data_IF_998600526253
#
_entry.id   IF_998600526253
#
_cell.length_a   1.000
_cell.length_b   1.000
_cell.length_c   1.000
_cell.angle_alpha   90.00
_cell.angle_beta   90.00
_cell.angle_gamma   90.00
#
_symmetry.space_group_name_H-M   'P 1'
#
loop_
_entity.id
_entity.type
_entity.pdbx_description
1 polymer ?
#
# COMPACT_ATOMS: atom_id res chain seq x y z
N UNK A 1 -3.40 -24.79 -13.85
CA UNK A 1 -3.95 -24.47 -13.62
C UNK A 1 -4.63 -23.17 -12.67
N UNK A 2 -5.71 -22.63 -13.24
CA UNK A 2 -5.63 -21.11 -12.84
C UNK A 2 -6.67 -20.90 -11.65
N UNK A 3 -6.19 -20.48 -10.35
CA UNK A 3 -6.91 -20.22 -9.07
C UNK A 3 -6.25 -19.95 -8.20
N UNK A 4 -7.00 -19.69 -6.62
CA UNK A 4 -6.38 -20.30 -5.52
C UNK A 4 -6.19 -21.55 -5.16
N UNK A 5 -5.29 -21.62 -4.16
CA UNK A 5 -5.14 -23.30 -3.75
C UNK A 5 -5.87 -22.91 -1.97
N UNK A 6 -6.67 -23.80 -1.76
CA UNK A 6 -7.56 -23.76 -0.78
C UNK A 6 -6.81 -23.53 0.59
N UNK A 7 -5.89 -24.73 0.50
CA UNK A 7 -4.89 -24.40 1.93
C UNK A 7 -3.77 -23.26 1.88
N UNK A 8 -3.24 -22.64 1.05
CA UNK A 8 -2.33 -21.76 0.85
C UNK A 8 -3.42 -20.29 0.91
N UNK A 9 -4.44 -20.50 0.90
CA UNK A 9 -5.73 -19.21 1.17
C UNK A 9 -5.61 -19.36 2.91
N UNK A 10 -6.35 -20.90 3.18
CA UNK A 10 -6.20 -20.93 4.73
C UNK A 10 -5.19 -20.20 5.26
N UNK A 11 -4.20 -20.92 5.08
CA UNK A 11 -2.57 -20.53 5.75
C UNK A 11 -2.53 -18.37 5.80
N UNK A 12 -2.68 -18.10 4.55
CA UNK A 12 -2.97 -16.71 4.35
C UNK A 12 -3.77 -15.98 5.04
N UNK A 13 -4.96 -16.05 5.64
CA UNK A 13 -5.99 -16.10 6.62
C UNK A 13 -5.83 -16.27 8.01
N UNK A 14 -5.03 -16.92 8.15
CA UNK A 14 -4.12 -17.36 9.57
C UNK A 14 -3.13 -16.40 10.00
N UNK A 15 -2.32 -16.14 9.04
CA UNK A 15 -0.97 -15.44 9.06
C UNK A 15 -1.63 -13.57 8.76
N UNK A 16 -2.35 -13.47 8.34
CA UNK A 16 -3.40 -12.11 8.24
C UNK A 16 -3.77 -11.55 9.35
N UNK A 17 -4.47 -12.81 10.49
CA UNK A 17 -5.51 -13.07 11.60
C UNK A 17 -6.91 -12.63 11.32
N UNK A 18 -6.79 -12.80 9.76
CA UNK A 18 -8.41 -12.51 9.05
C UNK A 18 -9.33 -14.42 9.28
N UNK A 19 -10.91 -14.26 10.06
CA UNK A 19 -10.94 -15.36 10.03
C UNK A 19 -11.65 -15.52 8.70
N UNK A 20 -10.74 -15.98 7.84
CA UNK A 20 -11.81 -16.48 6.35
C UNK A 20 -12.85 -17.39 6.42
N UNK A 21 -13.79 -17.36 6.23
CA UNK A 21 -14.71 -18.50 5.96
C UNK A 21 -15.02 -18.98 5.06
N UNK A 22 -14.41 -18.37 3.67
CA UNK A 22 -14.34 -19.23 2.41
C UNK A 22 -13.67 -20.81 2.08
N UNK A 23 -12.61 -20.88 2.61
CA UNK A 23 -12.17 -22.10 2.98
C UNK A 23 -13.12 -23.27 4.07
N UNK A 24 -13.50 -24.39 3.28
CA UNK A 24 -14.12 -24.88 4.06
C UNK A 24 -12.80 -26.51 3.45
N UNK A 25 -12.32 -26.85 5.46
CA UNK A 25 -11.69 -28.17 5.68
C UNK A 25 -12.43 -29.50 6.00
N UNK A 26 -11.85 -29.98 5.71
CA UNK A 26 -12.36 -31.60 5.17
C UNK A 26 -12.53 -31.86 7.09
N UNK A 27 -13.07 -32.79 7.13
CA UNK A 27 -13.65 -32.98 8.83
C UNK A 27 -12.97 -34.40 9.10
N UNK A 28 -12.26 -35.47 8.03
CA UNK A 28 -11.98 -36.41 7.88
C UNK A 28 -10.49 -36.82 6.83
N UNK A 29 -9.62 -37.92 6.93
CA UNK A 29 -8.22 -37.94 6.22
C UNK A 29 -8.87 -38.02 4.57
N UNK A 30 -10.07 -38.10 4.38
CA UNK A 30 -10.46 -37.89 2.90
C UNK A 30 -11.36 -36.74 2.12
N UNK A 31 -11.47 -36.27 3.02
CA UNK A 31 -11.95 -35.14 2.78
C UNK A 31 -11.69 -34.06 1.84
N UNK A 32 -12.18 -33.84 0.76
CA UNK A 32 -11.54 -32.34 0.32
C UNK A 32 -11.73 -31.19 0.78
N UNK A 33 -10.42 -30.00 0.25
CA UNK A 33 -10.65 -28.94 0.92
C UNK A 33 -11.42 -28.53 -0.35
N UNK A 34 -12.00 -26.71 -0.46
CA UNK A 34 -12.55 -26.18 -1.16
C UNK A 34 -12.54 -25.03 -0.71
N UNK A 35 -13.23 -24.16 -2.22
CA UNK A 35 -12.90 -22.78 -1.76
C UNK A 35 -14.01 -21.88 -2.56
N UNK A 36 -14.98 -21.07 -1.34
CA UNK A 36 -15.90 -20.53 -2.07
C UNK A 36 -15.62 -18.77 -2.59
N UNK A 37 -15.21 -18.89 -3.75
CA UNK A 37 -14.64 -17.68 -4.31
C UNK A 37 -15.74 -15.88 -4.27
N UNK A 38 -16.97 -16.48 -4.14
CA UNK A 38 -18.07 -15.28 -3.63
C UNK A 38 -17.41 -14.52 -2.38
N UNK A 39 -16.58 -15.80 -1.12
CA UNK A 39 -16.76 -14.78 0.21
C UNK A 39 -15.35 -14.21 0.22
N UNK A 40 -14.47 -14.37 -0.82
CA UNK A 40 -13.90 -12.99 -1.10
C UNK A 40 -14.04 -11.60 -1.58
N UNK A 41 -15.07 -11.48 -1.87
CA UNK A 41 -15.74 -10.11 -2.05
C UNK A 41 -15.74 -9.24 -1.03
N UNK A 42 -15.94 -9.89 0.32
CA UNK A 42 -15.96 -8.99 1.85
C UNK A 42 -14.28 -8.38 1.55
N UNK A 43 -13.33 -9.36 2.07
CA UNK A 43 -12.24 -9.26 2.65
C UNK A 43 -11.62 -8.19 1.11
N UNK A 44 -11.86 -8.13 0.10
CA UNK A 44 -11.18 -7.59 -1.17
C UNK A 44 -12.04 -6.38 -1.05
N UNK A 45 -12.99 -5.88 -0.50
CA UNK A 45 -13.33 -4.83 -0.58
C UNK A 45 -12.71 -4.11 0.48
N UNK A 46 -12.39 -4.71 1.97
CA UNK A 46 -12.04 -4.05 2.71
C UNK A 46 -10.60 -3.99 2.45
N UNK A 47 -9.98 -4.49 1.64
CA UNK A 47 -8.25 -4.45 1.31
C UNK A 47 -8.18 -3.40 0.10
N UNK A 48 -9.33 -3.00 -0.55
CA UNK A 48 -9.02 -1.83 -1.33
C UNK A 48 -9.23 -0.71 -0.32
N UNK A 49 -10.29 -0.63 0.64
CA UNK A 49 -10.77 0.72 1.10
C UNK A 49 -9.15 1.00 2.44
N UNK A 50 -8.90 0.28 2.61
CA UNK A 50 -7.31 -0.14 3.17
C UNK A 50 -5.92 0.75 2.53
N UNK A 51 -6.13 -0.29 1.07
CA UNK A 51 -5.20 0.11 0.37
C UNK A 51 -5.57 1.84 -0.58
N UNK A 52 -6.79 2.25 -0.15
CA UNK A 52 -7.37 4.03 -0.78
C UNK A 52 -6.57 4.80 0.33
N UNK A 53 -6.70 4.37 1.39
CA UNK A 53 -6.27 5.28 2.84
C UNK A 53 -4.85 5.56 2.83
N UNK A 54 -4.28 3.96 2.28
CA UNK A 54 -2.63 4.21 2.33
C UNK A 54 -1.98 5.19 1.30
N UNK A 55 -2.64 5.20 -0.57
CA UNK A 55 -2.60 6.01 -1.45
C UNK A 55 -2.97 7.82 -1.35
N UNK A 56 -3.86 7.75 -0.46
CA UNK A 56 -4.16 9.15 0.18
C UNK A 56 -3.53 9.81 1.31
N UNK A 57 -2.77 9.09 2.06
CA UNK A 57 -1.45 9.50 2.65
C UNK A 57 -0.57 9.84 2.00
N UNK A 58 -0.42 8.56 1.11
CA UNK A 58 1.44 8.52 0.11
C UNK A 58 1.00 10.29 -0.45
N UNK A 59 0.17 10.49 -0.96
CA UNK A 59 0.05 11.24 -2.42
C UNK A 59 0.18 13.03 -1.30
N UNK A 60 -0.71 12.62 0.43
CA UNK A 60 -0.71 13.81 1.19
C UNK A 60 1.19 13.88 1.23
N UNK A 61 1.31 13.43 1.44
CA UNK A 61 2.82 13.53 1.81
C UNK A 61 4.09 13.46 0.47
N UNK A 62 3.79 12.96 -0.36
CA UNK A 62 4.28 13.86 -1.54
C UNK A 62 4.22 15.32 -2.41
N UNK A 63 2.97 15.24 -2.13
CA UNK A 63 2.81 16.86 -2.20
C UNK A 63 3.43 18.07 -0.85
N UNK A 64 3.56 17.19 -0.20
CA UNK A 64 4.19 17.89 1.17
C UNK A 64 5.56 18.16 1.19
N UNK A 65 6.31 17.10 0.32
CA UNK A 65 7.99 16.95 0.26
C UNK A 65 8.04 17.68 -1.07
N UNK A 66 7.08 17.74 -2.11
CA UNK A 66 7.15 18.59 -3.24
C UNK A 66 7.26 20.18 -2.98
N UNK A 67 6.38 20.35 -2.39
CA UNK A 67 6.57 21.58 -1.96
C UNK A 67 7.54 22.28 -1.11
N UNK A 68 8.05 21.35 -0.07
CA UNK A 68 9.27 21.55 0.66
C UNK A 68 10.67 21.82 -0.30
N UNK A 69 10.30 20.96 -1.29
CA UNK A 69 11.70 20.84 -2.29
C UNK A 69 11.72 21.98 -3.23
N UNK A 70 10.52 22.58 -3.66
CA UNK A 70 10.65 23.69 -4.35
C UNK A 70 10.82 25.20 -3.96
N UNK A 71 10.59 25.00 -2.20
CA UNK A 71 10.66 26.32 -1.64
C UNK A 71 12.49 25.95 -1.45
N UNK A 72 12.92 24.77 -0.68
CA UNK A 72 14.42 24.99 -0.82
C UNK A 72 15.29 25.40 -2.02
N UNK A 73 14.70 25.04 -3.52
CA UNK A 73 15.58 24.94 -4.61
C UNK A 73 15.33 26.88 -4.60
N UNK A 74 14.22 26.82 -4.52
CA UNK A 74 14.35 28.77 -4.06
C UNK A 74 14.92 29.64 -3.22
N UNK A 75 15.07 28.54 -2.23
CA UNK A 75 16.21 29.49 -1.47
C UNK A 75 17.68 28.96 -2.00
N UNK A 76 18.13 27.99 -2.64
CA UNK A 76 19.50 28.31 -3.20
C UNK A 76 19.41 28.82 -4.09
N UNK A 77 18.55 29.19 -4.84
CA UNK A 77 18.35 30.64 -6.26
C UNK A 77 18.68 31.89 -5.55
N UNK A 78 17.94 32.04 -4.46
CA UNK A 78 18.21 33.17 -4.03
C UNK A 78 19.24 33.46 -3.11
N UNK A 79 20.38 32.25 -2.13
CA UNK A 79 21.48 32.40 -2.16
C UNK A 79 22.50 32.32 -2.99
N UNK A 80 22.61 31.83 -4.31
CA UNK A 80 23.40 31.96 -5.31
C UNK A 80 23.28 33.43 -5.96
N UNK A 81 22.33 34.58 -5.73
CA UNK A 81 22.22 35.58 -6.17
C UNK A 81 22.88 36.40 -5.22
N UNK A 82 22.80 36.11 -4.25
CA UNK A 82 23.45 37.02 -3.25
C UNK A 82 24.53 36.94 -3.66
N UNK A 83 25.40 35.69 -3.66
CA UNK A 83 26.91 35.25 -3.39
C UNK A 83 27.38 35.90 -4.90
N UNK A 84 27.23 35.97 -5.96
CA UNK A 84 27.23 36.70 -7.26
C UNK A 84 26.88 38.23 -7.15
N UNK A 85 25.89 38.87 -6.07
CA UNK A 85 26.23 40.29 -6.19
C UNK A 85 27.75 40.77 -5.19
N UNK A 86 27.78 39.82 -3.83
CA UNK A 86 28.68 40.05 -2.82
C UNK A 86 30.08 40.13 -3.87
N UNK A 87 30.65 38.94 -4.85
CA UNK A 87 31.44 38.87 -5.75
C UNK A 87 31.78 40.51 -6.45
N UNK A 88 30.97 40.74 -7.18
CA UNK A 88 30.87 41.48 -8.11
C UNK A 88 31.07 43.28 -7.47
N UNK A 89 30.91 42.83 -5.98
CA UNK A 89 31.24 44.18 -4.91
C UNK A 89 33.10 44.43 -5.10
N UNK A 90 33.75 43.62 -4.88
CA UNK A 90 35.45 42.52 -4.75
C UNK A 90 35.91 43.58 -6.05
#
# INVERSE_FOLDING_TARGET
>A
MTGFIAQEVEQAAQTSGYDFSGVTRANDDLGMYSLSYSQFVVPLVKAVQEQQQQIEALENNNNTLQRENELLQSKLEMFEQRLKQLENLK
#
